data_IF_110518307020
#
_entry.id   IF_110518307020
#
_cell.length_a   1.000
_cell.length_b   1.000
_cell.length_c   1.000
_cell.angle_alpha   90.00
_cell.angle_beta   90.00
_cell.angle_gamma   90.00
#
_symmetry.space_group_name_H-M   'P 1'
#
loop_
_entity.id
_entity.type
_entity.pdbx_description
1 polymer ?
#
# COMPACT_ATOMS: atom_id res chain seq x y z
N UNK A 1 -1.54 -3.66 -9.52
CA UNK A 1 -0.36 -4.35 -9.92
C UNK A 1 0.51 -4.03 -9.63
N UNK A 2 1.23 -2.32 -9.30
CA UNK A 2 2.29 -2.13 -9.14
C UNK A 2 2.64 -2.75 -7.51
N UNK A 3 1.85 -2.60 -6.29
CA UNK A 3 2.61 -3.49 -5.27
C UNK A 3 2.56 -4.80 -5.44
N UNK A 4 1.38 -5.36 -6.16
CA UNK A 4 1.86 -7.27 -6.79
C UNK A 4 3.35 -7.15 -7.13
N UNK A 5 4.17 -6.57 -8.59
CA UNK A 5 5.18 -6.34 -8.86
C UNK A 5 6.28 -6.04 -7.91
N UNK A 6 5.57 -5.35 -6.87
CA UNK A 6 7.08 -4.99 -5.87
C UNK A 6 6.96 -5.73 -4.69
N UNK A 7 5.91 -6.93 -4.39
CA UNK A 7 6.01 -8.08 -3.65
C UNK A 7 5.31 -8.96 -4.28
N UNK A 8 6.00 -9.94 -4.63
CA UNK A 8 5.01 -11.19 -5.16
C UNK A 8 4.34 -11.71 -4.16
N UNK A 9 3.14 -12.67 -3.97
CA UNK A 9 2.04 -13.02 -3.46
C UNK A 9 1.06 -11.78 -2.59
N UNK A 10 1.21 -10.85 -2.70
CA UNK A 10 0.61 -9.84 -2.57
C UNK A 10 -0.59 -10.00 -3.39
N UNK A 11 -0.82 -10.25 -4.78
CA UNK A 11 -1.79 -10.76 -5.67
C UNK A 11 -3.00 -11.59 -5.52
N UNK A 12 -2.72 -12.69 -4.92
CA UNK A 12 -3.50 -13.90 -4.14
C UNK A 12 -3.85 -12.50 -2.96
N UNK A 13 -3.27 -12.07 -1.89
CA UNK A 13 -3.91 -11.60 -0.60
C UNK A 13 -4.73 -10.37 -1.16
N UNK A 14 -4.98 -9.93 -2.56
CA UNK A 14 -5.52 -8.85 -2.79
C UNK A 14 -6.67 -9.43 -3.45
N UNK A 15 -6.51 -10.52 -3.97
CA UNK A 15 -8.22 -11.16 -4.52
C UNK A 15 -8.86 -11.79 -3.51
N UNK A 16 -8.38 -12.50 -2.19
CA UNK A 16 -8.71 -12.88 -1.30
C UNK A 16 -9.31 -11.45 -0.82
N UNK A 17 -8.80 -10.64 -0.25
CA UNK A 17 -9.30 -9.90 0.21
C UNK A 17 -10.56 -8.63 -0.16
N UNK A 18 -10.60 -8.48 -1.74
CA UNK A 18 -11.42 -7.83 -2.10
C UNK A 18 -12.49 -8.70 -2.84
N UNK A 19 -12.23 -10.10 -2.69
CA UNK A 19 -12.92 -10.84 -3.36
C UNK A 19 -14.22 -11.60 -1.94
N UNK A 20 -15.29 -11.67 -2.23
CA UNK A 20 -16.34 -12.40 -1.61
C UNK A 20 -16.36 -13.44 -1.03
N UNK A 21 -15.36 -14.72 -1.30
CA UNK A 21 -15.21 -16.26 -1.25
C UNK A 21 -14.24 -16.41 0.66
N UNK A 22 -13.25 -15.22 1.05
CA UNK A 22 -12.45 -15.08 2.35
C UNK A 22 -12.89 -14.41 3.24
N UNK A 23 -11.82 -13.93 3.68
CA UNK A 23 -12.27 -12.60 4.81
C UNK A 23 -12.55 -11.31 4.13
N UNK A 24 -12.77 -10.76 4.74
CA UNK A 24 -13.21 -9.28 3.94
C UNK A 24 -13.34 -8.50 5.38
N UNK A 25 -13.88 -6.80 4.74
CA UNK A 25 -13.54 -6.00 5.83
C UNK A 25 -15.43 -5.61 6.13
N UNK A 26 -15.10 -5.78 8.00
CA UNK A 26 -16.41 -5.55 8.41
C UNK A 26 -16.29 -4.35 9.28
N UNK A 27 -17.48 -3.19 9.41
CA UNK A 27 -17.96 -2.23 10.15
C UNK A 27 -18.75 -2.25 11.30
N UNK A 28 -18.54 -2.70 12.50
CA UNK A 28 -19.70 -2.99 13.39
C UNK A 28 -19.60 -1.91 14.65
N UNK A 29 -20.81 -1.73 15.60
CA UNK A 29 -20.45 -1.31 16.89
C UNK A 29 -20.82 -2.40 17.53
N UNK A 30 -19.83 -2.55 18.98
CA UNK A 30 -19.76 -3.41 19.86
C UNK A 30 -20.04 -2.38 21.18
N UNK A 31 -21.42 -2.46 21.50
CA UNK A 31 -21.45 -1.95 22.99
C UNK A 31 -20.33 -2.54 24.23
N UNK A 32 -20.35 -3.51 24.35
CA UNK A 32 -19.82 -3.71 25.40
C UNK A 32 -18.36 -3.73 25.54
N UNK A 33 -17.67 -2.97 24.74
CA UNK A 33 -16.56 -2.35 24.81
C UNK A 33 -15.82 -1.19 24.62
N UNK A 34 -16.91 -0.42 25.02
CA UNK A 34 -16.60 1.45 25.32
C UNK A 34 -15.63 1.06 26.71
N UNK A 35 -15.36 1.86 26.43
CA UNK A 35 -13.73 2.08 26.97
C UNK A 35 -12.63 1.37 27.30
N UNK A 36 -12.84 0.43 26.58
CA UNK A 36 -11.61 -0.21 26.32
C UNK A 36 -10.69 0.64 25.55
N UNK A 37 -9.42 0.23 25.76
CA UNK A 37 -8.00 0.66 24.58
C UNK A 37 -8.18 -0.04 23.05
N UNK A 38 -7.82 0.17 22.38
CA UNK A 38 -7.13 -0.60 21.34
C UNK A 38 -6.31 -1.37 21.21
N UNK A 39 -5.54 -1.74 21.76
CA UNK A 39 -4.06 -2.99 22.23
C UNK A 39 -5.33 -3.98 22.81
N UNK A 40 -6.43 -3.77 23.98
CA UNK A 40 -7.00 -5.09 24.67
C UNK A 40 -8.29 -5.41 23.53
N UNK A 41 -8.83 -4.45 22.26
CA UNK A 41 -9.52 -4.84 21.53
C UNK A 41 -8.86 -5.35 20.42
N UNK A 42 -7.77 -5.77 20.00
CA UNK A 42 -7.06 -6.39 19.15
C UNK A 42 -7.10 -7.83 19.53
N UNK A 43 -7.05 -7.89 20.86
CA UNK A 43 -6.92 -9.19 21.40
C UNK A 43 -8.21 -10.03 21.37
N UNK A 44 -9.23 -9.22 21.53
CA UNK A 44 -10.46 -9.43 21.81
C UNK A 44 -11.61 -10.52 21.15
N UNK A 45 -11.16 -10.67 19.64
CA UNK A 45 -12.06 -11.75 18.85
C UNK A 45 -11.26 -12.77 18.14
N UNK A 46 -11.47 -13.39 18.27
CA UNK A 46 -10.98 -15.10 18.05
C UNK A 46 -11.31 -15.17 16.87
N UNK A 47 -12.19 -15.11 16.02
CA UNK A 47 -12.36 -15.05 14.88
C UNK A 47 -12.59 -13.97 13.62
N UNK A 48 -12.28 -12.43 14.34
CA UNK A 48 -11.72 -11.10 13.35
C UNK A 48 -10.27 -10.72 14.19
N UNK A 49 -9.92 -9.98 12.83
CA UNK A 49 -8.31 -9.26 13.13
C UNK A 49 -8.61 -7.66 13.13
N UNK A 50 -9.22 -6.88 14.29
CA UNK A 50 -9.42 -5.77 14.08
C UNK A 50 -7.93 -5.07 13.29
N UNK A 51 -8.27 -3.86 12.80
CA UNK A 51 -7.18 -3.36 11.85
C UNK A 51 -7.90 -1.60 11.95
N UNK A 52 -9.31 -1.62 12.39
CA UNK A 52 -9.47 0.20 12.51
C UNK A 52 -10.45 0.10 13.52
N UNK A 53 -10.30 1.81 13.67
CA UNK A 53 -11.94 2.34 14.32
C UNK A 53 -12.62 3.38 12.98
N UNK A 54 -13.75 3.43 12.99
CA UNK A 54 -14.82 4.42 12.59
C UNK A 54 -15.18 5.31 13.78
N UNK A 55 -14.00 6.57 13.78
CA UNK A 55 -14.53 7.54 15.19
C UNK A 55 -15.70 8.59 14.46
N UNK A 56 -16.87 8.18 15.20
CA UNK A 56 -17.92 8.90 15.65
C UNK A 56 -17.90 10.18 15.58
N UNK A 57 -16.92 10.61 16.35
CA UNK A 57 -16.92 12.44 17.19
C UNK A 57 -16.23 13.05 15.59
N UNK A 58 -15.17 12.58 14.38
CA UNK A 58 -14.84 12.26 13.49
C UNK A 58 -15.48 12.32 12.00
N UNK A 59 -16.48 12.75 12.03
CA UNK A 59 -18.14 12.36 10.96
C UNK A 59 -17.47 10.89 10.21
N UNK A 60 -17.57 9.91 11.21
CA UNK A 60 -17.33 8.72 10.76
C UNK A 60 -16.24 8.81 9.89
N UNK A 61 -15.03 9.21 10.31
CA UNK A 61 -13.54 8.97 9.71
C UNK A 61 -12.67 8.02 9.73
N UNK A 62 -12.69 7.01 8.84
CA UNK A 62 -11.96 5.53 8.96
C UNK A 62 -10.63 5.56 9.95
N UNK A 63 -10.01 5.44 10.97
CA UNK A 63 -8.72 5.45 11.22
C UNK A 63 -7.90 3.74 11.03
N UNK A 64 -7.33 3.82 10.23
CA UNK A 64 -6.58 2.33 10.00
C UNK A 64 -5.64 2.45 10.83
N UNK A 65 -5.09 1.04 11.19
CA UNK A 65 -4.16 1.32 12.88
C UNK A 65 -3.63 2.45 13.36
N UNK A 66 -4.90 2.52 14.42
CA UNK A 66 -5.40 3.28 15.28
C UNK A 66 -3.78 3.12 16.47
N UNK A 67 -3.75 4.28 17.32
CA UNK A 67 -2.71 4.33 18.40
C UNK A 67 -3.49 3.20 19.43
N UNK A 68 -2.38 2.18 19.80
CA UNK A 68 -2.58 1.42 20.80
C UNK A 68 -3.34 1.74 22.30
N UNK A 69 -3.21 2.53 22.51
CA UNK A 69 -3.91 4.00 23.75
C UNK A 69 -5.55 4.21 23.33
N UNK A 70 -5.46 4.24 22.20
CA UNK A 70 -7.00 4.92 21.69
C UNK A 70 -8.04 4.17 22.08
N UNK A 71 -8.68 4.90 23.16
CA UNK A 71 -9.97 4.50 23.98
C UNK A 71 -11.36 4.49 22.65
N UNK A 72 -12.03 3.31 22.72
CA UNK A 72 -12.99 2.95 22.05
C UNK A 72 -14.64 3.83 23.00
N UNK A 73 -14.95 4.83 21.99
CA UNK A 73 -16.17 5.78 22.14
C UNK A 73 -17.33 5.32 22.08
N UNK A 74 -18.65 5.84 22.27
CA UNK A 74 -19.86 5.42 22.94
C UNK A 74 -20.59 5.19 21.41
N UNK A 75 -20.43 5.34 20.28
CA UNK A 75 -20.99 5.36 18.98
C UNK A 75 -19.58 5.46 17.92
N UNK A 76 -18.39 5.02 18.46
CA UNK A 76 -17.42 4.47 17.62
C UNK A 76 -17.69 2.73 17.01
N UNK A 77 -17.17 2.68 15.75
CA UNK A 77 -17.38 1.10 15.01
C UNK A 77 -16.21 0.62 15.00
N UNK A 78 -16.02 -0.56 15.12
CA UNK A 78 -14.29 -1.04 15.09
C UNK A 78 -14.92 -2.06 13.52
N UNK A 79 -13.83 -1.57 12.95
CA UNK A 79 -13.58 -2.15 11.02
C UNK A 79 -12.40 -3.42 11.80
N UNK A 80 -12.86 -4.67 11.12
CA UNK A 80 -12.12 -6.15 11.33
C UNK A 80 -12.17 -6.44 9.94
N UNK A 81 -11.15 -7.19 9.65
CA UNK A 81 -10.94 -8.67 8.67
C UNK A 81 -11.60 -9.89 9.23
N UNK A 82 -13.02 -10.32 8.61
CA UNK A 82 -13.84 -11.40 9.49
C UNK A 82 -14.03 -12.19 7.94
N UNK A 83 -14.64 -13.44 8.06
CA UNK A 83 -14.90 -14.40 7.02
C UNK A 83 -16.36 -13.86 6.47
N UNK A 84 -17.55 -13.47 7.78
CA UNK A 84 -18.61 -12.89 7.51
C UNK A 84 -19.07 -11.54 8.66
N UNK A 85 -20.05 -10.68 8.20
CA UNK A 85 -20.66 -10.02 9.01
C UNK A 85 -21.61 -10.56 10.55
N UNK A 86 -21.74 -11.92 10.73
CA UNK A 86 -22.53 -12.13 11.54
C UNK A 86 -21.54 -13.54 12.22
N UNK A 87 -19.95 -13.80 11.47
CA UNK A 87 -19.34 -15.08 11.99
C UNK A 87 -18.22 -14.67 13.30
N UNK A 88 -18.22 -13.45 13.53
CA UNK A 88 -17.03 -13.05 14.86
C UNK A 88 -17.75 -12.40 15.90
N UNK A 89 -17.46 -12.25 17.14
CA UNK A 89 -18.05 -11.48 18.35
C UNK A 89 -16.30 -11.36 18.96
N UNK A 90 -16.90 -10.33 20.04
CA UNK A 90 -15.84 -10.13 20.81
C UNK A 90 -16.05 -11.44 22.05
N UNK A 91 -14.80 -12.00 22.50
CA UNK A 91 -14.37 -12.79 24.06
C UNK A 91 -13.79 -12.34 25.09
N UNK A 92 -14.07 -13.01 25.93
CA UNK A 92 -12.65 -12.50 27.21
C UNK A 92 -11.27 -12.77 27.28
N UNK A 93 -10.92 -11.71 27.39
CA UNK A 93 -9.19 -11.01 27.04
C UNK A 93 -8.52 -12.43 27.34
N UNK A 94 -7.81 -12.80 25.87
CA UNK A 94 -6.65 -13.79 26.26
C UNK A 94 -5.45 -14.00 27.47
N UNK A 95 -4.97 -14.95 28.09
CA UNK A 95 -3.86 -14.55 28.18
C UNK A 95 -2.54 -14.61 27.57
N UNK A 96 -2.18 -13.29 26.99
CA UNK A 96 -1.25 -12.86 26.11
C UNK A 96 0.49 -13.07 27.01
N UNK A 97 1.24 -13.59 26.29
CA UNK A 97 2.90 -13.54 27.24
C UNK A 97 2.99 -12.44 26.15
N UNK A 98 3.69 -11.43 27.14
CA UNK A 98 4.73 -10.58 26.80
C UNK A 98 5.82 -11.00 26.31
N UNK A 99 6.51 -11.07 25.07
CA UNK A 99 8.17 -10.86 24.64
C UNK A 99 8.64 -9.52 24.53
N UNK A 100 9.99 -9.67 24.49
CA UNK A 100 10.66 -8.21 24.00
C UNK A 100 10.53 -8.02 22.46
N UNK A 101 10.52 -7.30 21.92
CA UNK A 101 10.75 -7.13 20.45
C UNK A 101 11.70 -7.32 20.29
N UNK A 102 11.80 -8.22 19.30
CA UNK A 102 13.19 -8.83 18.53
C UNK A 102 13.59 -7.92 17.46
N UNK A 103 14.78 -7.02 17.37
CA UNK A 103 14.88 -6.08 16.41
C UNK A 103 15.20 -6.98 14.90
N UNK A 104 14.12 -7.22 14.24
CA UNK A 104 14.02 -7.66 13.33
C UNK A 104 15.21 -6.57 11.81
N UNK A 105 16.40 -6.94 11.77
CA UNK A 105 16.81 -5.55 10.87
C UNK A 105 15.92 -5.68 9.61
N UNK A 106 15.15 -4.69 8.99
CA UNK A 106 14.85 -4.38 8.13
C UNK A 106 15.91 -4.66 7.30
N UNK A 107 16.36 -4.95 6.07
CA UNK A 107 17.37 -5.28 5.05
C UNK A 107 17.04 -3.61 4.28
N UNK A 108 17.70 -3.19 4.05
CA UNK A 108 17.60 -1.62 2.79
C UNK A 108 17.12 -2.38 1.86
N UNK A 109 16.27 -1.44 0.95
CA UNK A 109 15.23 -1.97 0.33
C UNK A 109 16.57 -1.73 -1.12
N UNK A 110 16.70 -2.93 -1.59
CA UNK A 110 17.72 -2.78 -2.74
C UNK A 110 16.61 -2.15 -4.00
N UNK A 111 17.39 -1.26 -4.99
CA UNK A 111 17.08 -0.51 -6.26
C UNK A 111 16.10 -2.01 -7.37
N UNK A 112 15.16 -1.58 -7.24
CA UNK A 112 14.27 -2.40 -8.25
C UNK A 112 14.46 -1.73 -9.42
N UNK A 113 14.57 -2.52 -10.88
CA UNK A 113 14.28 -2.55 -11.91
C UNK A 113 12.99 -3.00 -12.60
N UNK A 114 12.20 -2.14 -13.20
CA UNK A 114 10.69 -2.37 -13.46
C UNK A 114 10.58 -1.77 -14.83
N UNK A 115 9.70 -2.90 -15.84
CA UNK A 115 9.67 -3.11 -17.22
C UNK A 115 8.28 -3.07 -17.31
N UNK A 116 8.03 -1.32 -17.82
CA UNK A 116 6.26 -1.54 -18.35
C UNK A 116 6.28 -1.09 -19.47
N UNK A 117 5.31 -2.56 -20.05
CA UNK A 117 5.20 -2.82 -20.96
C UNK A 117 3.87 -2.10 -21.85
N UNK A 118 3.73 -1.71 -23.32
CA UNK A 118 2.54 -0.99 -23.39
C UNK A 118 2.22 0.78 -23.05
N UNK A 119 1.43 1.16 -23.62
CA UNK A 119 0.90 2.41 -23.06
C UNK A 119 -0.43 2.75 -22.71
N UNK A 120 -0.31 2.24 -21.51
CA UNK A 120 -1.61 2.70 -20.21
C UNK A 120 -2.27 4.52 -20.92
N UNK A 121 -3.97 4.85 -20.95
CA UNK A 121 -4.00 5.57 -21.14
C UNK A 121 -3.62 6.78 -19.93
N UNK A 122 -3.72 6.33 -18.93
CA UNK A 122 -3.10 6.82 -17.91
C UNK A 122 -1.95 6.16 -17.07
N UNK A 123 -0.88 6.39 -17.48
CA UNK A 123 -0.01 5.60 -17.38
C UNK A 123 1.01 6.82 -15.91
N UNK A 124 0.47 7.73 -15.72
CA UNK A 124 1.08 8.94 -15.26
C UNK A 124 1.16 8.69 -13.77
N UNK A 125 -0.65 8.49 -13.74
CA UNK A 125 -1.04 7.86 -12.08
C UNK A 125 -0.24 6.79 -11.65
N UNK A 126 0.00 5.70 -12.51
CA UNK A 126 1.00 4.91 -12.09
C UNK A 126 2.41 4.98 -12.05
N UNK A 127 3.24 5.87 -12.32
CA UNK A 127 3.97 6.69 -12.12
C UNK A 127 4.27 7.30 -11.05
N UNK A 128 3.33 7.86 -10.40
CA UNK A 128 3.02 8.67 -9.24
C UNK A 128 3.08 7.83 -8.12
N UNK A 129 1.95 6.97 -7.97
CA UNK A 129 2.13 5.96 -7.08
C UNK A 129 3.32 5.13 -7.02
N UNK A 130 4.33 5.20 -7.82
CA UNK A 130 5.66 4.29 -7.60
C UNK A 130 6.21 5.34 -6.52
N UNK A 131 5.73 6.47 -6.59
CA UNK A 131 6.83 7.69 -5.56
C UNK A 131 8.16 7.90 -5.89
N UNK A 132 8.81 7.56 -7.10
CA UNK A 132 10.18 7.00 -7.09
C UNK A 132 11.18 7.68 -8.40
N UNK A 133 10.14 8.62 -9.48
CA UNK A 133 11.01 8.66 -10.35
C UNK A 133 11.06 9.72 -11.12
N UNK A 134 11.78 10.88 -10.48
CA UNK A 134 12.22 12.32 -10.61
C UNK A 134 13.59 12.54 -11.54
N UNK A 135 14.63 11.65 -10.44
CA UNK A 135 16.01 11.74 -11.55
C UNK A 135 15.97 10.59 -12.83
N UNK A 136 15.36 9.72 -12.75
CA UNK A 136 15.42 8.78 -13.82
C UNK A 136 14.83 8.90 -14.97
N UNK A 137 13.45 9.13 -15.23
CA UNK A 137 12.64 10.13 -16.33
C UNK A 137 13.88 10.93 -16.99
N UNK A 138 14.02 12.14 -16.57
CA UNK A 138 15.11 12.63 -17.08
C UNK A 138 16.54 12.22 -17.91
N UNK A 139 16.63 11.25 -17.60
CA UNK A 139 18.44 10.52 -17.85
C UNK A 139 17.75 9.66 -19.15
N UNK A 140 16.44 8.98 -19.44
CA UNK A 140 15.87 8.60 -20.21
C UNK A 140 15.44 9.64 -21.30
N UNK A 141 15.02 10.20 -21.08
CA UNK A 141 14.81 11.40 -21.83
C UNK A 141 15.95 12.32 -23.06
N UNK A 142 17.09 12.34 -22.37
CA UNK A 142 17.99 12.60 -22.93
C UNK A 142 18.55 11.25 -23.80
N UNK A 143 18.53 10.19 -23.38
CA UNK A 143 18.70 9.09 -24.36
C UNK A 143 18.16 9.06 -25.47
N UNK A 144 16.65 9.03 -25.30
CA UNK A 144 15.32 9.19 -26.32
C UNK A 144 15.48 10.00 -27.57
N UNK A 145 15.81 11.40 -26.63
CA UNK A 145 16.17 12.73 -27.79
C UNK A 145 17.70 12.64 -28.39
N UNK A 146 18.47 11.98 -28.01
CA UNK A 146 20.22 11.33 -28.47
C UNK A 146 19.32 10.77 -29.68
N UNK A 147 19.29 9.02 -29.00
CA UNK A 147 18.56 8.57 -30.67
C UNK A 147 17.98 9.05 -31.98
N UNK A 148 17.12 9.54 -31.06
CA UNK A 148 15.89 10.33 -32.05
C UNK A 148 16.82 11.28 -33.21
N UNK A 149 17.75 12.07 -32.52
CA UNK A 149 18.43 12.90 -33.53
C UNK A 149 19.89 12.34 -33.87
N UNK A 150 19.68 10.89 -33.95
CA UNK A 150 20.84 10.26 -34.80
C UNK A 150 22.19 9.81 -33.89
N UNK A 151 22.31 9.92 -32.67
CA UNK A 151 23.22 9.97 -31.77
C UNK A 151 23.05 8.71 -31.14
N UNK A 152 24.06 7.35 -31.09
CA UNK A 152 24.33 6.20 -30.21
C UNK A 152 24.79 6.34 -29.28
N UNK A 153 24.34 7.01 -27.96
CA UNK A 153 24.80 7.24 -26.70
C UNK A 153 25.60 6.14 -26.33
N UNK A 154 27.22 6.29 -26.35
CA UNK A 154 27.99 5.38 -25.13
C UNK A 154 27.23 5.22 -23.91
N UNK A 155 27.24 4.21 -23.61
CA UNK A 155 27.04 3.61 -22.26
C UNK A 155 26.40 4.25 -21.09
N UNK A 156 25.05 4.11 -20.90
CA UNK A 156 24.04 4.82 -19.77
C UNK A 156 24.77 4.54 -18.26
N UNK A 157 25.53 5.99 -17.60
CA UNK A 157 25.76 5.56 -16.34
C UNK A 157 25.05 6.19 -15.99
N UNK A 158 24.41 5.59 -15.23
CA UNK A 158 23.16 6.40 -13.88
C UNK A 158 23.55 5.81 -12.58
N UNK A 159 23.18 6.38 -11.72
CA UNK A 159 23.20 6.24 -10.24
C UNK A 159 23.19 4.85 -9.94
N UNK A 160 24.54 3.70 -9.69
CA UNK A 160 23.93 2.42 -9.59
C UNK A 160 22.79 2.09 -8.17
N UNK A 161 22.76 2.76 -7.62
CA UNK A 161 21.44 2.92 -6.73
C UNK A 161 20.24 3.39 -6.62
N UNK A 162 19.74 3.39 -8.40
CA UNK A 162 18.33 4.30 -8.76
C UNK A 162 17.47 2.94 -8.69
N UNK A 163 16.39 3.24 -8.50
CA UNK A 163 15.79 2.44 -9.22
C UNK A 163 15.02 3.02 -9.93
N UNK A 164 15.20 2.00 -11.40
CA UNK A 164 15.31 1.84 -12.64
C UNK A 164 13.71 1.69 -13.34
N UNK A 165 13.02 2.30 -14.15
CA UNK A 165 12.00 2.13 -14.53
C UNK A 165 12.18 2.17 -16.36
N UNK A 166 11.51 1.35 -16.94
CA UNK A 166 12.00 1.22 -18.55
C UNK A 166 11.00 1.00 -18.91
N UNK A 167 10.50 2.16 -20.24
CA UNK A 167 9.53 1.80 -20.69
C UNK A 167 9.44 0.83 -22.45
N UNK A 168 8.59 0.29 -22.95
CA UNK A 168 8.05 -0.02 -24.00
C UNK A 168 7.33 0.03 -24.96
N UNK A 169 7.39 0.87 -25.77
CA UNK A 169 6.29 0.92 -26.55
C UNK A 169 6.37 2.52 -27.28
N UNK A 170 6.02 3.72 -27.98
CA UNK A 170 6.02 4.41 -28.41
C UNK A 170 4.14 5.62 -28.51
N UNK A 171 4.42 6.24 -27.83
CA UNK A 171 3.69 7.57 -28.16
C UNK A 171 3.81 8.82 -28.75
N UNK A 172 2.55 9.74 -29.49
CA UNK A 172 2.96 10.72 -30.12
C UNK A 172 2.94 11.81 -28.80
N UNK A 173 2.30 12.24 -27.67
CA UNK A 173 2.96 13.16 -26.89
C UNK A 173 3.45 13.07 -25.65
N UNK A 174 4.66 11.77 -26.17
CA UNK A 174 5.03 11.22 -25.14
C UNK A 174 6.04 12.58 -24.34
N UNK A 175 6.26 13.56 -25.00
CA UNK A 175 7.15 14.84 -24.46
C UNK A 175 6.30 15.69 -24.07
N UNK A 176 5.22 16.01 -24.01
CA UNK A 176 4.35 16.65 -23.18
C UNK A 176 4.08 15.70 -21.76
N UNK A 177 3.82 14.57 -21.60
CA UNK A 177 3.42 13.39 -20.62
C UNK A 177 5.12 13.73 -19.68
N UNK A 178 6.04 13.74 -20.23
CA UNK A 178 7.58 13.89 -19.77
C UNK A 178 7.77 14.90 -18.87
N UNK A 179 7.34 16.08 -19.67
CA UNK A 179 7.32 17.26 -19.20
C UNK A 179 6.77 18.02 -18.17
N UNK A 180 5.22 16.90 -17.66
CA UNK A 180 4.40 17.21 -16.84
C UNK A 180 5.40 16.53 -14.92
N UNK A 181 5.90 15.16 -15.35
CA UNK A 181 6.52 14.89 -14.27
C UNK A 181 7.66 15.59 -13.68
N UNK A 182 8.47 16.85 -14.83
CA UNK A 182 9.62 17.43 -14.40
C UNK A 182 9.43 18.27 -13.42
N UNK A 183 8.12 19.06 -13.13
CA UNK A 183 7.77 19.75 -11.48
C UNK A 183 7.37 18.96 -10.58
#
# INVERSE_FOLDING_TARGET
MIQCARQPGLAQIWEDILGFENCEFYIKRWPQLHGMQFEDILISFPDAIPCGIKVASCDGKIILNPEDSYVLQEDDEILVIAEDDDSYAPAALPTVKEASFMHIARPARMPQKILLCGWRRDIDDMIVVSSFVKPLIFLFFAWMLQVWRGSLPKDFIGPKSAEKILFCGWRRDMEDMIMDFQL
#
